data_IF_495165185917
#
_entry.id   IF_495165185917
#
_cell.length_a   1.000
_cell.length_b   1.000
_cell.length_c   1.000
_cell.angle_alpha   90.00
_cell.angle_beta   90.00
_cell.angle_gamma   90.00
#
_symmetry.space_group_name_H-M   'P 1'
#
loop_
_entity.id
_entity.type
_entity.pdbx_description
1 polymer ?
#
# COMPACT_ATOMS: atom_id res chain seq x y z
N UNK A 1 21.90 7.79 -8.47
CA UNK A 1 19.91 7.45 -8.85
C UNK A 1 18.87 8.52 -8.48
N UNK A 2 18.01 8.76 -9.17
CA UNK A 2 16.83 8.48 -8.93
C UNK A 2 15.99 8.30 -7.39
N UNK A 3 15.50 9.29 -6.40
CA UNK A 3 15.16 8.57 -5.08
C UNK A 3 13.60 7.86 -5.30
N UNK A 4 13.41 6.72 -4.75
CA UNK A 4 12.16 6.32 -5.13
C UNK A 4 11.12 7.01 -4.56
N UNK A 5 10.43 6.74 -5.14
CA UNK A 5 8.51 7.41 -4.99
C UNK A 5 7.90 6.78 -3.69
N UNK A 6 8.51 6.93 -2.88
CA UNK A 6 8.18 6.24 -1.76
C UNK A 6 7.02 7.01 -0.64
N UNK A 7 5.87 6.69 -0.11
CA UNK A 7 4.56 7.43 0.23
C UNK A 7 4.93 7.63 2.06
N UNK A 8 5.15 6.43 2.42
CA UNK A 8 5.13 6.37 4.27
C UNK A 8 7.08 6.86 4.03
N UNK A 9 7.25 7.44 5.91
CA UNK A 9 8.40 8.14 5.54
C UNK A 9 9.35 7.15 7.21
N UNK A 10 10.05 7.19 7.59
CA UNK A 10 10.11 6.56 9.01
C UNK A 10 9.64 7.03 9.51
N UNK A 11 9.15 6.45 11.20
CA UNK A 11 8.49 6.80 12.08
C UNK A 11 6.94 6.89 11.74
N UNK A 12 6.21 6.74 10.63
CA UNK A 12 4.80 6.97 10.22
C UNK A 12 3.91 5.96 10.00
N UNK A 13 3.01 5.53 10.48
CA UNK A 13 1.90 4.61 10.68
C UNK A 13 0.61 4.81 9.81
N UNK A 14 0.44 3.90 8.95
CA UNK A 14 -0.99 3.83 8.17
C UNK A 14 -1.92 2.60 9.31
N UNK A 15 -3.56 3.00 9.22
CA UNK A 15 -4.17 2.12 9.38
C UNK A 15 -5.49 2.21 8.88
N UNK A 16 -5.88 1.03 8.66
CA UNK A 16 -7.09 1.15 7.47
C UNK A 16 -7.92 -0.44 8.12
N UNK A 17 -8.99 -0.19 7.71
CA UNK A 17 -10.58 -1.03 7.94
C UNK A 17 -10.24 -1.68 6.41
N UNK A 18 -10.36 -2.58 5.58
CA UNK A 18 -11.09 -3.19 4.31
C UNK A 18 -11.85 -4.32 4.57
N UNK A 19 -12.50 -4.82 3.25
CA UNK A 19 -13.32 -6.06 3.46
C UNK A 19 -12.93 -7.09 3.98
N UNK A 20 -11.24 -7.01 3.65
CA UNK A 20 -10.69 -8.31 4.42
C UNK A 20 -10.05 -8.23 5.66
N UNK A 21 -10.34 -7.43 6.50
CA UNK A 21 -10.25 -6.78 7.78
C UNK A 21 -9.07 -5.87 8.26
N UNK A 22 -8.77 -5.67 9.43
CA UNK A 22 -8.16 -4.56 9.57
C UNK A 22 -6.78 -4.69 9.43
N UNK A 23 -5.55 -3.49 9.03
CA UNK A 23 -4.59 -3.71 8.65
C UNK A 23 -3.87 -2.50 9.17
N UNK A 24 -2.53 -2.57 9.87
CA UNK A 24 -1.95 -1.59 10.11
C UNK A 24 -0.21 -1.91 9.34
N UNK A 25 0.11 -0.50 8.54
CA UNK A 25 1.28 -0.34 8.07
C UNK A 25 2.36 0.36 8.66
N UNK A 26 3.45 0.28 9.68
CA UNK A 26 4.44 0.99 9.75
C UNK A 26 5.96 0.95 9.22
N UNK A 27 6.18 2.18 8.70
CA UNK A 27 7.37 2.47 8.42
C UNK A 27 8.60 2.55 9.32
N UNK A 28 9.91 1.63 9.39
CA UNK A 28 11.06 1.86 9.85
C UNK A 28 11.93 2.35 8.81
N UNK A 29 13.37 2.14 9.46
CA UNK A 29 14.36 2.98 8.88
C UNK A 29 14.36 2.41 7.34
N UNK A 30 14.80 3.21 6.35
CA UNK A 30 15.42 3.05 4.93
C UNK A 30 13.43 2.40 4.61
N UNK A 31 13.44 0.84 3.91
CA UNK A 31 12.38 0.40 3.09
C UNK A 31 11.84 -0.58 4.03
N UNK A 32 12.19 -0.68 5.32
CA UNK A 32 11.56 -1.64 6.42
C UNK A 32 9.92 -1.38 6.34
N UNK A 33 8.73 -2.40 6.34
CA UNK A 33 7.30 -2.22 6.49
C UNK A 33 7.59 -3.46 7.63
N UNK A 34 6.73 -2.95 8.70
CA UNK A 34 6.33 -3.60 9.51
C UNK A 34 4.04 -3.31 8.99
N UNK A 35 3.62 -4.94 9.16
CA UNK A 35 2.21 -5.00 9.09
C UNK A 35 1.56 -6.07 10.30
N UNK A 36 0.79 -5.27 10.40
CA UNK A 36 -0.27 -6.00 11.32
C UNK A 36 -1.58 -5.92 10.99
N UNK A 37 -1.51 -7.14 11.04
CA UNK A 37 -3.67 -7.89 11.17
C UNK A 37 -3.70 -8.53 12.20
N UNK A 38 -4.92 -8.81 12.36
CA UNK A 38 -5.30 -10.11 13.88
C UNK A 38 -4.41 -10.38 14.98
N UNK A 39 -3.70 -8.99 14.99
CA UNK A 39 -3.13 -9.01 16.54
C UNK A 39 -1.39 -9.13 16.36
N UNK A 40 -1.54 -9.70 14.89
CA UNK A 40 0.28 -10.62 14.88
C UNK A 40 0.74 -9.24 13.63
N UNK A 41 2.39 -8.99 13.97
CA UNK A 41 2.97 -8.32 13.08
C UNK A 41 3.96 -9.02 12.14
N UNK A 42 4.12 -8.89 11.07
CA UNK A 42 5.31 -9.65 10.30
C UNK A 42 5.77 -8.21 9.25
N UNK A 43 7.14 -8.26 9.06
CA UNK A 43 7.99 -6.88 8.60
C UNK A 43 8.69 -8.00 7.31
N UNK A 44 9.29 -7.10 6.39
CA UNK A 44 9.89 -7.15 5.35
C UNK A 44 10.51 -5.96 4.77
N UNK A 45 11.82 -5.76 4.27
CA UNK A 45 12.34 -4.52 3.61
C UNK A 45 12.16 -4.79 2.06
N UNK A 46 11.50 -3.70 1.86
CA UNK A 46 11.00 -3.38 -0.02
C UNK A 46 12.69 -3.53 -0.58
N UNK A 47 12.26 -3.79 -1.59
CA UNK A 47 13.14 -3.18 -2.72
C UNK A 47 12.76 -2.24 -3.42
N UNK A 48 13.47 -1.24 -3.63
CA UNK A 48 13.60 0.11 -3.75
C UNK A 48 13.73 0.03 -5.39
N UNK A 49 12.66 0.31 -6.86
CA UNK A 49 12.59 0.15 -8.30
C UNK A 49 13.57 0.54 -8.64
N UNK A 50 14.48 0.80 -9.37
CA UNK A 50 15.64 1.49 -10.44
C UNK A 50 14.92 1.85 -11.64
N UNK A 51 13.86 1.80 -12.11
CA UNK A 51 13.04 2.05 -13.37
C UNK A 51 11.83 2.03 -12.84
N UNK A 52 10.74 2.76 -13.53
CA UNK A 52 9.53 2.97 -13.83
C UNK A 52 8.86 1.82 -13.93
N UNK A 53 8.11 0.93 -12.93
CA UNK A 53 7.22 -0.44 -13.73
C UNK A 53 5.42 0.15 -13.26
N UNK A 54 4.91 0.07 -14.59
CA UNK A 54 3.13 0.52 -14.66
C UNK A 54 3.40 1.53 -13.88
N UNK A 55 3.90 2.81 -14.23
CA UNK A 55 4.08 4.60 -14.12
C UNK A 55 4.74 4.43 -12.72
N UNK A 56 5.29 3.30 -11.61
CA UNK A 56 5.75 3.82 -10.16
C UNK A 56 6.79 3.29 -10.53
N UNK A 57 7.65 4.54 -9.85
CA UNK A 57 9.23 3.96 -9.12
C UNK A 57 9.43 3.60 -7.79
N UNK A 58 8.12 3.27 -7.07
CA UNK A 58 7.93 3.26 -5.66
C UNK A 58 9.14 1.84 -5.12
N UNK A 59 8.51 0.85 -3.97
CA UNK A 59 9.32 -0.30 -3.93
C UNK A 59 8.42 -1.49 -4.22
N UNK A 60 9.07 -2.75 -3.70
CA UNK A 60 7.90 -3.97 -3.79
C UNK A 60 8.84 -4.63 -3.33
N UNK A 61 7.60 -5.89 -2.44
CA UNK A 61 8.32 -6.69 -2.29
C UNK A 61 7.74 -8.23 -2.86
N UNK A 62 8.37 -8.74 -3.68
CA UNK A 62 7.96 -9.84 -4.39
C UNK A 62 7.45 -11.17 -3.34
N UNK A 63 7.56 -11.13 -2.19
CA UNK A 63 7.32 -12.59 -1.07
C UNK A 63 7.79 -14.26 -1.39
N UNK A 64 9.43 -13.86 -1.65
CA UNK A 64 10.29 -14.89 -1.88
C UNK A 64 9.85 -15.83 -1.18
N UNK A 65 9.06 -17.14 -1.44
CA UNK A 65 9.16 -18.65 -0.49
C UNK A 65 8.29 -18.11 0.45
N UNK A 66 8.21 -19.02 1.56
CA UNK A 66 7.61 -18.72 3.21
C UNK A 66 8.18 -17.81 4.08
N UNK A 67 8.56 -16.61 4.13
CA UNK A 67 9.59 -16.38 5.01
C UNK A 67 8.76 -15.76 5.87
N UNK A 68 7.91 -15.90 6.48
CA UNK A 68 7.19 -15.04 7.64
C UNK A 68 6.88 -16.59 8.53
N UNK A 69 6.81 -16.71 9.58
CA UNK A 69 6.44 -17.56 11.03
C UNK A 69 4.85 -17.52 10.76
N UNK A 70 4.25 -18.50 10.25
CA UNK A 70 3.03 -18.54 9.91
C UNK A 70 1.99 -17.87 10.95
N UNK A 71 1.17 -17.35 10.34
CA UNK A 71 -0.17 -16.73 11.46
C UNK A 71 -1.28 -17.08 10.52
N UNK A 72 -2.40 -17.16 11.21
CA UNK A 72 -3.63 -18.06 10.03
C UNK A 72 -3.86 -18.43 8.70
N UNK A 73 -2.71 -19.35 8.50
CA UNK A 73 -2.33 -20.09 7.06
C UNK A 73 -1.56 -18.64 6.47
N UNK A 74 -0.85 -17.98 6.52
CA UNK A 74 -0.41 -17.25 5.93
C UNK A 74 1.25 -17.47 6.24
N UNK A 75 2.31 -17.66 5.36
CA UNK A 75 3.39 -17.09 5.62
C UNK A 75 4.33 -16.58 4.68
N UNK A 76 3.31 -15.64 3.94
CA UNK A 76 4.38 -14.25 3.26
C UNK A 76 3.68 -13.34 3.00
N UNK A 77 4.51 -12.48 2.21
CA UNK A 77 3.76 -11.22 1.91
C UNK A 77 4.16 -10.84 0.19
N UNK A 78 3.04 -10.16 -0.41
CA UNK A 78 3.30 -9.63 -1.11
C UNK A 78 2.96 -8.25 -1.26
N UNK A 79 3.95 -7.01 -1.40
CA UNK A 79 3.80 -5.95 -0.59
C UNK A 79 4.68 -4.95 -1.76
N UNK A 80 3.82 -4.01 -1.59
CA UNK A 80 4.20 -2.70 -2.69
C UNK A 80 4.11 -1.43 -2.21
N UNK A 81 4.78 -0.72 -2.57
CA UNK A 81 4.50 1.29 -1.93
C UNK A 81 4.81 1.75 -3.04
N UNK A 82 4.25 2.98 -3.24
CA UNK A 82 4.95 4.14 -4.53
C UNK A 82 3.53 5.10 -4.43
N UNK A 83 4.08 6.13 -5.46
CA UNK A 83 3.28 7.07 -6.23
C UNK A 83 2.31 6.37 -7.81
N UNK A 84 0.97 7.18 -7.95
CA UNK A 84 1.31 7.01 -9.39
C UNK A 84 0.53 8.29 -9.91
N UNK A 85 0.89 8.55 -11.51
CA UNK A 85 0.42 9.62 -11.60
C UNK A 85 -0.63 9.87 -12.88
N UNK A 86 -1.26 10.45 -12.59
CA UNK A 86 -2.65 10.30 -13.91
C UNK A 86 -2.62 12.21 -14.73
N UNK A 87 -2.92 11.97 -15.52
CA UNK A 87 -2.95 13.24 -16.23
C UNK A 87 -4.79 13.48 -15.47
N UNK A 88 -5.27 13.03 -15.48
CA UNK A 88 -6.88 13.85 -14.93
C UNK A 88 -7.79 12.80 -13.88
N UNK A 89 -9.14 13.12 -13.51
CA UNK A 89 -9.83 12.49 -12.40
C UNK A 89 -10.24 11.27 -13.37
N UNK A 90 -10.12 11.33 -14.63
CA UNK A 90 -11.10 10.00 -14.78
C UNK A 90 -10.19 8.88 -14.97
N UNK A 91 -9.07 9.27 -15.54
CA UNK A 91 -7.89 8.08 -15.50
C UNK A 91 -7.58 7.61 -14.10
N UNK A 92 -7.59 8.45 -13.36
CA UNK A 92 -6.94 7.66 -11.44
C UNK A 92 -8.38 7.03 -11.09
N UNK A 93 -9.90 7.57 -12.09
CA UNK A 93 -10.96 6.39 -11.23
C UNK A 93 -10.94 5.37 -12.03
N UNK A 94 -10.44 5.04 -13.25
CA UNK A 94 -10.45 4.10 -14.02
C UNK A 94 -9.19 2.89 -13.37
N UNK A 95 -8.45 3.50 -13.03
CA UNK A 95 -7.11 3.00 -12.62
C UNK A 95 -8.08 2.39 -10.87
N UNK A 96 -8.69 2.93 -10.00
CA UNK A 96 -8.91 2.35 -8.84
C UNK A 96 -9.74 1.64 -8.99
N UNK A 97 -10.54 1.48 -10.10
CA UNK A 97 -11.76 0.36 -10.38
C UNK A 97 -11.18 -0.80 -10.69
N UNK A 98 -9.87 -0.68 -11.57
CA UNK A 98 -8.99 -1.74 -11.38
C UNK A 98 -8.74 -2.89 -10.44
N UNK A 99 -7.57 -1.94 -9.58
CA UNK A 99 -7.71 -2.22 -8.27
C UNK A 99 -8.67 -2.84 -7.28
N UNK A 100 -9.64 -2.19 -6.98
CA UNK A 100 -10.82 -2.63 -6.83
C UNK A 100 -10.98 -4.17 -7.02
N UNK A 101 -10.53 -5.01 -8.37
CA UNK A 101 -11.02 -5.96 -8.88
C UNK A 101 -9.82 -6.68 -8.43
N UNK A 102 -8.71 -6.47 -8.15
CA UNK A 102 -7.93 -7.52 -7.34
C UNK A 102 -7.96 -7.40 -5.75
N UNK A 103 -7.84 -6.87 -5.10
CA UNK A 103 -8.11 -6.28 -3.53
C UNK A 103 -9.28 -5.65 -2.59
N UNK A 104 -9.82 -5.47 -2.18
CA UNK A 104 -10.37 -4.89 -1.37
C UNK A 104 -9.51 -3.31 -0.93
N UNK A 105 -9.89 -2.39 -0.93
CA UNK A 105 -8.99 -1.23 -0.56
C UNK A 105 -9.58 0.05 -0.38
N UNK A 106 -8.85 1.11 0.51
CA UNK A 106 -9.87 2.05 0.82
C UNK A 106 -8.85 3.49 0.45
N UNK A 107 -9.32 4.21 0.26
CA UNK A 107 -8.59 5.61 -0.55
C UNK A 107 -9.20 6.70 -0.03
N UNK A 108 -8.14 8.16 0.41
CA UNK A 108 -8.71 9.38 0.82
C UNK A 108 -8.92 10.31 0.11
N UNK A 109 -9.48 11.49 -0.25
CA UNK A 109 -9.28 12.54 -1.34
C UNK A 109 -8.23 13.27 -1.43
N UNK A 110 -7.52 13.04 -0.49
CA UNK A 110 -6.06 13.35 -0.90
C UNK A 110 -4.66 12.52 -1.42
N UNK A 111 -5.47 11.40 -2.45
CA UNK A 111 -4.82 9.86 -3.19
C UNK A 111 -4.68 9.44 -2.00
N UNK A 112 -3.92 9.14 -0.99
CA UNK A 112 -3.99 8.05 -0.13
C UNK A 112 -4.53 7.34 -0.17
N UNK A 113 -4.19 5.70 -0.53
CA UNK A 113 -4.96 4.58 -0.53
C UNK A 113 -3.89 3.43 -0.07
N UNK A 114 -4.78 2.54 0.49
CA UNK A 114 -4.06 1.32 0.79
C UNK A 114 -5.47 0.27 0.47
N UNK A 115 -4.62 -0.86 -0.61
CA UNK A 115 -5.23 -1.84 -0.91
C UNK A 115 -4.52 -3.36 0.61
N UNK A 116 -5.51 -4.17 1.11
CA UNK A 116 -5.24 -4.94 1.69
C UNK A 116 -5.91 -6.41 1.31
N UNK A 117 -5.40 -7.63 0.70
CA UNK A 117 -6.31 -8.70 0.60
C UNK A 117 -5.72 -9.88 1.42
N UNK A 118 -6.04 -10.89 1.74
CA UNK A 118 -5.91 -12.43 2.28
C UNK A 118 -6.34 -13.29 1.16
N UNK A 119 -4.91 -14.34 0.55
CA UNK A 119 -5.16 -14.80 -0.64
C UNK A 119 -4.67 -16.55 0.02
N UNK A 120 -5.71 -17.16 1.09
CA UNK A 120 -5.33 -18.12 1.77
C UNK A 120 -4.52 -19.62 0.70
N UNK A 121 -4.95 -19.48 -0.80
CA UNK A 121 -4.03 -20.74 -1.76
C UNK A 121 -3.12 -20.36 -1.81
N UNK A 122 -2.44 -19.41 -2.04
CA UNK A 122 -1.32 -18.83 -1.96
C UNK A 122 -0.50 -18.55 -0.43
N UNK A 123 -1.10 -18.84 0.72
CA UNK A 123 -0.77 -18.54 1.90
C UNK A 123 -0.01 -17.63 2.32
N UNK A 124 -0.40 -16.14 1.64
CA UNK A 124 -0.50 -14.85 1.44
C UNK A 124 -1.19 -13.54 1.68
N UNK A 125 -0.76 -13.24 2.28
CA UNK A 125 -1.29 -11.17 1.68
C UNK A 125 -0.96 -10.52 1.09
N UNK A 126 -1.54 -8.98 0.60
CA UNK A 126 -1.16 -8.63 -0.21
C UNK A 126 -1.44 -7.02 0.17
N UNK A 127 -0.53 -6.31 0.46
CA UNK A 127 -1.01 -4.59 1.15
C UNK A 127 -0.09 -4.11 -0.17
N UNK A 128 -0.76 -3.08 -0.34
CA UNK A 128 -0.49 -1.80 -1.24
C UNK A 128 -0.68 -0.89 -0.86
N UNK A 129 0.40 0.31 -0.70
CA UNK A 129 0.19 1.61 -0.26
C UNK A 129 0.70 2.73 -1.39
N UNK A 130 -0.65 3.41 -1.82
CA UNK A 130 -0.30 4.32 -3.43
C UNK A 130 -0.28 5.66 -2.97
N UNK A 131 0.34 6.52 -2.98
CA UNK A 131 -0.19 8.00 -3.33
C UNK A 131 -0.99 8.40 -4.64
N UNK A 132 -1.40 9.07 -4.77
CA UNK A 132 -2.17 9.15 -6.33
C UNK A 132 -2.19 10.74 -6.48
N UNK A 133 -1.24 11.19 -7.63
CA UNK A 133 -1.49 12.49 -7.89
C UNK A 133 -2.14 12.34 -9.41
N UNK A 134 -2.74 13.56 -9.21
CA UNK A 134 -3.58 14.20 -10.77
C UNK A 134 -3.05 15.42 -11.43
N UNK A 135 -2.14 15.33 -12.85
CA UNK A 135 -1.71 16.74 -12.98
C UNK A 135 -0.44 16.82 -11.94
N UNK A 136 0.11 16.10 -11.53
CA UNK A 136 1.25 16.74 -10.18
C UNK A 136 1.09 17.21 -9.06
N UNK A 137 -0.30 17.01 -8.83
CA UNK A 137 -0.64 17.31 -7.59
C UNK A 137 -1.46 16.10 -6.67
N UNK A 138 -1.61 16.48 -5.28
CA UNK A 138 -2.33 15.41 -4.76
C UNK A 138 -3.63 16.12 -4.86
N UNK A 139 -4.62 14.86 -5.32
CA UNK A 139 -6.18 15.06 -5.17
C UNK A 139 -6.21 16.22 -4.26
N UNK A 140 -7.61 16.55 -4.09
CA UNK A 140 -8.78 17.42 -2.89
C UNK A 140 -9.66 16.54 -3.42
N UNK A 141 -10.36 15.72 -3.84
CA UNK A 141 -11.70 15.26 -4.23
C UNK A 141 -11.36 13.78 -5.16
N UNK A 142 -11.46 12.61 -4.63
CA UNK A 142 -11.76 11.31 -5.31
C UNK A 142 -13.29 10.60 -5.30
N UNK A 143 -13.85 10.06 -6.18
CA UNK A 143 -14.86 9.81 -6.31
C UNK A 143 -15.27 8.42 -5.29
N UNK A 144 -16.37 8.12 -4.17
CA UNK A 144 -15.98 7.28 -3.62
C UNK A 144 -14.46 7.16 -2.13
N UNK A 145 -13.90 8.17 -2.21
CA UNK A 145 -12.98 7.82 -0.92
C UNK A 145 -13.97 8.49 -0.13
N UNK A 146 -13.36 8.04 1.23
CA UNK A 146 -13.56 7.93 2.63
C UNK A 146 -11.85 8.56 3.11
N UNK A 147 -12.24 9.72 4.08
CA UNK A 147 -11.29 10.45 4.89
C UNK A 147 -11.25 9.86 6.15
N UNK A 148 -11.79 8.97 6.31
CA UNK A 148 -11.97 8.33 7.66
C UNK A 148 -11.69 6.97 7.75
N UNK A 149 -11.87 6.38 6.62
CA UNK A 149 -11.07 4.85 6.02
C UNK A 149 -10.08 4.58 6.30
N UNK A 150 -9.00 5.75 6.54
CA UNK A 150 -7.61 5.69 6.82
C UNK A 150 -7.07 6.63 7.72
N UNK A 151 -7.28 6.56 8.91
CA UNK A 151 -5.99 7.05 9.89
C UNK A 151 -4.22 7.00 9.52
N UNK A 152 -4.21 8.22 9.15
CA UNK A 152 -2.61 8.25 9.46
C UNK A 152 -2.04 9.09 10.46
N UNK A 153 -1.16 8.38 11.01
CA UNK A 153 -0.25 8.99 11.99
C UNK A 153 1.30 9.44 11.40
N UNK A 154 1.36 10.33 11.80
CA UNK A 154 3.08 10.86 11.33
C UNK A 154 4.18 10.85 12.46
N UNK A 155 5.44 10.63 12.13
CA UNK A 155 6.45 10.45 13.13
C UNK A 155 6.41 11.71 14.35
N UNK A 156 7.06 12.02 15.27
CA UNK A 156 7.00 12.59 16.19
C UNK A 156 8.25 13.93 15.69
#
# INVERSE_FOLDING_TARGET
MAKPEMVMVPGMRIETTTAAGKISVAAGKDFLRSYTWEGETRSATLFPRTERWYGSLGAYYPGPGEHWKEHNGITRGVLQEGQQHFKDANEAQAWIKVQKGYYPLAYRNDGLMVAFGKVPARKQINVEVWQIFISGKKPVKLEGADDSAIRLIQPE
#
